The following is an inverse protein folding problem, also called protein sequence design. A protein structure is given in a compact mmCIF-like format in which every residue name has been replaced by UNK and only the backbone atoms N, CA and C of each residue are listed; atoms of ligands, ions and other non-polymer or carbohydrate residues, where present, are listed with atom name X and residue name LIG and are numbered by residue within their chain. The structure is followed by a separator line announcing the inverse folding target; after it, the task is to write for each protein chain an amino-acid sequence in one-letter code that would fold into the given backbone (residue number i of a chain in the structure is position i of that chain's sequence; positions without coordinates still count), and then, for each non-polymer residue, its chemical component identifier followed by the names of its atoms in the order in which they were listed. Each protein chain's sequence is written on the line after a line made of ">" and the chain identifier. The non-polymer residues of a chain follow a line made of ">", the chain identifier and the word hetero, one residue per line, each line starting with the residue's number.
data_IF_818414368751
#
_entry.id   IF_818414368751
#
_cell.length_a   1.000
_cell.length_b   1.000
_cell.length_c   1.000
_cell.angle_alpha   90.00
_cell.angle_beta   90.00
_cell.angle_gamma   90.00
#
_symmetry.space_group_name_H-M   'P 1'
#
loop_
_entity.id
_entity.type
_entity.pdbx_description
1 polymer ?
#
# COMPACT_ATOMS: atom_id res chain seq x y z
N UNK A 1 11.97 2.51 -9.29
CA UNK A 1 11.52 3.79 -8.22
C UNK A 1 12.38 4.80 -8.47
N UNK A 2 14.22 4.74 -8.82
CA UNK A 2 14.51 5.70 -9.39
C UNK A 2 13.93 6.30 -10.74
N UNK A 3 13.47 6.31 -11.46
CA UNK A 3 12.64 6.57 -12.97
C UNK A 3 11.15 8.16 -12.08
N UNK A 4 11.37 8.25 -10.89
CA UNK A 4 10.12 9.33 -10.97
C UNK A 4 11.35 10.59 -10.52
N UNK A 5 12.71 9.99 -10.20
CA UNK A 5 13.14 11.33 -9.56
C UNK A 5 13.66 12.07 -10.59
N UNK A 6 13.43 11.83 -11.75
CA UNK A 6 13.92 12.61 -12.78
C UNK A 6 13.33 13.50 -13.39
N UNK A 7 12.44 14.03 -12.51
CA UNK A 7 11.56 15.72 -12.83
C UNK A 7 11.23 16.03 -11.82
N UNK A 8 12.22 16.83 -10.34
CA UNK A 8 12.45 17.56 -9.34
C UNK A 8 11.44 17.35 -8.36
N UNK A 9 10.61 15.92 -8.67
CA UNK A 9 9.87 15.63 -7.31
C UNK A 9 10.53 15.24 -6.30
N UNK A 10 10.13 15.84 -5.22
CA UNK A 10 10.52 14.89 -3.80
C UNK A 10 9.15 13.97 -3.37
N UNK A 11 10.27 12.64 -3.39
CA UNK A 11 9.67 11.09 -2.63
C UNK A 11 9.89 10.64 -1.23
N UNK A 12 8.95 10.74 -0.65
CA UNK A 12 8.39 10.27 0.16
C UNK A 12 8.14 8.79 0.32
N UNK A 13 8.94 7.45 0.44
CA UNK A 13 8.76 6.53 0.21
C UNK A 13 8.56 6.01 1.98
N UNK A 14 6.94 5.49 1.83
CA UNK A 14 6.46 4.82 3.33
C UNK A 14 7.00 3.33 3.60
N UNK A 15 7.89 2.27 4.38
CA UNK A 15 7.80 1.13 4.51
C UNK A 15 7.01 0.86 5.60
N UNK A 16 6.80 -0.37 5.76
CA UNK A 16 7.02 -1.14 7.05
C UNK A 16 8.01 -1.38 7.64
N UNK A 17 8.38 -1.35 9.24
CA UNK A 17 9.25 -1.62 10.11
C UNK A 17 10.32 -2.53 9.58
N UNK A 18 9.43 -3.72 9.78
CA UNK A 18 10.00 -5.30 8.76
C UNK A 18 10.33 -4.88 7.77
N UNK A 19 9.92 -4.19 6.88
CA UNK A 19 10.68 -4.44 5.38
C UNK A 19 11.75 -3.50 5.39
N UNK A 20 11.81 -2.18 6.31
CA UNK A 20 13.10 -1.32 6.39
C UNK A 20 14.10 -1.64 6.83
N UNK A 21 13.88 -3.09 7.63
CA UNK A 21 14.44 -3.43 8.46
C UNK A 21 15.75 -4.25 7.53
N UNK A 22 15.01 -4.88 6.69
CA UNK A 22 15.20 -5.86 5.53
C UNK A 22 16.07 -5.69 4.48
N UNK A 23 15.82 -4.11 4.06
CA UNK A 23 16.31 -3.20 3.42
C UNK A 23 17.23 -2.54 3.78
N UNK A 24 17.92 -2.07 5.13
CA UNK A 24 18.69 -1.91 5.33
C UNK A 24 19.92 -3.15 5.57
N UNK A 25 19.59 -4.34 5.84
CA UNK A 25 20.44 -5.59 6.35
C UNK A 25 20.88 -6.29 4.89
N UNK A 26 20.37 -5.96 3.89
CA UNK A 26 20.52 -6.42 2.45
C UNK A 26 21.34 -5.56 1.97
N UNK A 27 21.09 -3.89 1.72
CA UNK A 27 21.96 -3.12 1.19
C UNK A 27 22.60 -2.24 2.16
N UNK A 28 22.94 -2.41 3.52
CA UNK A 28 23.64 -1.57 4.22
C UNK A 28 23.01 -0.37 4.52
N UNK A 29 23.74 0.30 5.72
CA UNK A 29 23.21 2.07 6.02
C UNK A 29 23.12 2.65 5.60
N UNK A 30 23.90 2.64 3.83
CA UNK A 30 23.79 3.78 2.69
C UNK A 30 22.95 2.98 1.88
N UNK A 31 22.02 2.22 2.24
CA UNK A 31 20.70 1.91 1.34
C UNK A 31 19.44 3.40 0.82
N UNK A 32 19.69 3.75 1.74
CA UNK A 32 19.12 5.02 2.27
C UNK A 32 20.15 6.31 1.86
N UNK A 33 20.98 6.29 2.31
CA UNK A 33 21.73 7.01 1.71
C UNK A 33 22.43 7.73 0.19
N UNK A 34 21.38 8.37 -0.40
CA UNK A 34 21.79 8.64 -1.79
C UNK A 34 21.27 9.65 -2.96
N UNK A 35 20.10 10.27 -2.32
CA UNK A 35 19.46 11.08 -2.59
C UNK A 35 18.55 12.28 -1.46
N UNK A 36 19.04 13.96 -1.86
CA UNK A 36 18.47 14.61 -0.83
C UNK A 36 17.13 14.62 -1.10
N UNK A 37 16.31 14.10 -2.17
CA UNK A 37 15.00 14.90 -2.23
C UNK A 37 14.47 13.12 -1.80
N UNK A 38 15.06 12.70 -1.64
CA UNK A 38 14.31 10.47 -1.05
C UNK A 38 14.53 10.62 0.62
N UNK A 39 13.13 10.70 0.88
CA UNK A 39 12.98 10.44 2.27
C UNK A 39 12.34 8.91 2.42
N UNK A 40 12.65 8.43 3.52
CA UNK A 40 12.63 7.11 3.89
C UNK A 40 11.57 7.05 4.87
N UNK A 41 10.00 7.33 5.56
CA UNK A 41 9.14 6.70 6.29
C UNK A 41 9.06 5.60 7.01
N UNK A 42 8.87 5.10 8.11
CA UNK A 42 8.03 3.76 8.27
C UNK A 42 6.83 3.90 9.36
N UNK A 43 5.57 3.10 9.50
CA UNK A 43 4.94 2.82 9.99
C UNK A 43 5.00 1.21 10.72
N UNK A 44 4.37 1.36 12.13
CA UNK A 44 4.33 -0.36 12.82
C UNK A 44 3.88 -1.39 11.68
N UNK A 45 3.90 -2.29 11.59
CA UNK A 45 3.09 -3.75 10.55
C UNK A 45 2.39 -3.97 11.55
N UNK A 46 1.76 -3.84 12.74
CA UNK A 46 1.12 -4.39 13.75
C UNK A 46 0.96 -5.75 14.50
N UNK A 47 2.19 -6.43 14.17
CA UNK A 47 2.97 -7.41 14.72
C UNK A 47 4.08 -7.42 15.90
N UNK A 48 4.41 -8.06 17.11
CA UNK A 48 5.33 -7.89 17.84
C UNK A 48 6.97 -7.78 17.50
N UNK A 49 7.41 -7.08 17.86
CA UNK A 49 9.06 -7.04 17.49
C UNK A 49 9.41 -8.32 17.16
N UNK A 50 10.08 -8.48 16.33
CA UNK A 50 10.71 -9.70 15.86
C UNK A 50 12.30 -9.57 15.69
N UNK A 51 13.15 -9.57 16.21
CA UNK A 51 14.61 -9.90 15.72
C UNK A 51 15.05 -10.31 14.46
N UNK A 52 14.65 -11.35 14.10
CA UNK A 52 14.69 -12.33 13.15
C UNK A 52 14.16 -12.09 12.19
N UNK A 53 15.17 -10.94 11.19
CA UNK A 53 14.43 -10.34 10.26
C UNK A 53 14.34 -10.97 8.77
N UNK A 54 14.82 -12.74 8.55
CA UNK A 54 15.20 -13.81 7.81
C UNK A 54 13.87 -14.27 7.47
N UNK A 55 12.88 -14.80 8.31
CA UNK A 55 11.81 -15.41 8.69
C UNK A 55 10.54 -15.02 7.92
N UNK A 56 10.00 -14.84 6.93
CA UNK A 56 9.03 -14.84 5.89
C UNK A 56 8.05 -15.08 6.87
N UNK A 57 7.64 -13.36 6.59
CA UNK A 57 6.03 -13.16 7.23
C UNK A 57 4.91 -14.07 7.04
N UNK A 58 3.85 -14.20 7.54
CA UNK A 58 2.71 -15.30 7.53
C UNK A 58 1.82 -14.18 6.82
N UNK A 59 1.30 -14.34 5.43
CA UNK A 59 0.75 -13.35 4.67
C UNK A 59 -0.49 -12.96 4.89
N UNK A 60 -0.96 -13.86 5.50
CA UNK A 60 -2.38 -13.98 5.77
C UNK A 60 -2.57 -13.47 7.14
N UNK A 61 -1.72 -13.70 7.99
CA UNK A 61 -1.71 -12.39 8.94
C UNK A 61 -1.30 -11.03 8.86
N UNK A 62 -0.32 -10.89 7.80
CA UNK A 62 0.21 -9.34 7.37
C UNK A 62 -1.46 -8.88 6.51
N UNK A 63 -1.85 -9.75 6.02
CA UNK A 63 -3.15 -9.13 4.83
C UNK A 63 -4.26 -8.53 5.75
N UNK A 64 -4.42 -9.48 7.25
CA UNK A 64 -5.60 -8.87 7.93
C UNK A 64 -4.74 -7.51 8.74
N UNK A 65 -3.81 -7.67 9.24
CA UNK A 65 -3.06 -6.21 10.05
C UNK A 65 -3.19 -5.35 8.69
N UNK A 66 -2.97 -5.34 7.56
CA UNK A 66 -2.76 -4.40 6.59
C UNK A 66 -4.52 -4.00 6.76
N UNK A 67 -5.49 -4.30 6.52
CA UNK A 67 -6.52 -4.36 7.02
C UNK A 67 -7.22 -3.57 8.25
N UNK A 68 -6.37 -3.78 9.42
CA UNK A 68 -7.26 -3.28 10.94
C UNK A 68 -6.23 -2.50 11.58
N UNK A 69 -5.06 -2.38 11.39
CA UNK A 69 -3.92 -1.48 11.85
C UNK A 69 -3.40 -0.33 10.85
N UNK A 70 -3.04 -0.34 9.96
CA UNK A 70 -1.91 0.31 9.03
C UNK A 70 -2.56 1.93 8.79
N UNK A 71 -4.26 1.87 8.99
CA UNK A 71 -4.66 3.34 8.49
C UNK A 71 -4.46 4.13 9.19
N UNK A 72 -4.27 4.10 10.90
CA UNK A 72 -4.11 5.25 11.85
C UNK A 72 -2.84 5.49 12.00
N UNK A 73 -1.80 4.39 11.48
CA UNK A 73 -0.17 4.80 11.82
C UNK A 73 0.43 5.91 10.44
N UNK A 74 -0.62 5.64 9.48
CA UNK A 74 -0.67 5.98 8.25
C UNK A 74 -0.62 7.69 7.90
N UNK A 75 -2.45 7.71 8.73
CA UNK A 75 -2.75 8.93 8.98
C UNK A 75 -2.13 9.84 10.05
N UNK A 76 -1.27 9.40 10.85
CA UNK A 76 -0.42 9.84 11.59
C UNK A 76 0.86 10.42 10.94
N UNK A 77 1.41 9.35 9.62
CA UNK A 77 2.15 10.03 9.37
C UNK A 77 1.95 11.05 8.49
N UNK A 78 1.07 11.05 7.56
CA UNK A 78 0.59 11.78 6.65
C UNK A 78 0.72 13.79 7.38
N UNK A 79 -0.06 13.38 8.39
CA UNK A 79 -0.02 14.70 9.62
C UNK A 79 1.06 15.16 9.60
N UNK A 80 2.25 14.23 10.37
CA UNK A 80 3.40 15.01 10.52
C UNK A 80 4.31 15.51 9.11
N UNK A 81 4.01 14.72 7.99
CA UNK A 81 4.26 15.54 6.68
C UNK A 81 3.72 16.76 6.29
N UNK A 82 2.65 16.74 6.77
CA UNK A 82 1.90 17.93 6.31
C UNK A 82 2.49 19.50 7.31
N UNK A 83 2.64 18.68 8.71
CA UNK A 83 3.14 20.20 9.61
C UNK A 83 4.55 20.31 9.23
N UNK A 84 5.46 19.13 8.73
CA UNK A 84 7.10 19.71 8.25
C UNK A 84 7.07 20.07 6.67
N UNK A 85 5.91 20.12 5.79
CA UNK A 85 5.21 20.99 4.75
C UNK A 85 5.18 22.74 5.25
N UNK A 86 4.36 22.45 6.18
CA UNK A 86 3.92 24.19 6.70
C UNK A 86 5.17 24.62 7.43
N UNK A 87 6.40 24.40 7.88
CA UNK A 87 7.67 24.40 8.56
C UNK A 87 8.33 25.14 7.43
N UNK A 88 8.41 24.67 6.04
CA UNK A 88 9.27 24.53 5.05
C UNK A 88 10.56 23.74 5.20
N UNK A 89 10.50 22.44 5.23
CA UNK A 89 11.37 21.88 5.88
C UNK A 89 11.24 21.02 4.80
N UNK A 90 10.06 20.18 4.00
CA UNK A 90 9.74 19.56 3.00
C UNK A 90 8.79 20.08 2.15
N UNK A 91 8.77 20.05 0.58
CA UNK A 91 7.82 20.22 -0.07
C UNK A 91 6.42 20.13 -0.38
N UNK A 92 5.10 20.59 0.15
CA UNK A 92 3.76 19.98 0.21
C UNK A 92 3.53 18.41 -0.85
N UNK A 93 2.60 17.67 0.08
CA UNK A 93 2.18 16.30 -0.35
C UNK A 93 1.59 16.66 -1.98
N UNK A 94 1.65 16.14 -2.67
CA UNK A 94 0.71 16.52 -3.59
C UNK A 94 -0.15 15.18 -4.68
N UNK A 95 1.00 14.22 -4.34
CA UNK A 95 0.09 12.84 -5.14
C UNK A 95 0.24 11.91 -4.13
N UNK A 96 -0.35 10.79 -3.77
CA UNK A 96 -0.16 9.29 -3.44
C UNK A 96 0.16 8.22 -4.90
N UNK A 97 0.97 7.85 -4.45
CA UNK A 97 1.54 6.23 -5.35
C UNK A 97 1.56 4.94 -4.51
N UNK A 98 0.96 4.18 -4.92
CA UNK A 98 0.18 3.08 -3.34
C UNK A 98 0.05 2.16 -4.67
N UNK A 99 0.06 0.90 -3.84
CA UNK A 99 0.11 -0.29 -4.08
C UNK A 99 -1.22 -0.83 -3.94
N UNK A 100 -2.08 -1.64 -4.92
CA UNK A 100 -3.01 -2.06 -5.05
C UNK A 100 -3.62 -3.11 -3.72
N UNK A 101 -2.81 -3.39 -2.95
CA UNK A 101 -2.73 -4.63 -2.23
C UNK A 101 -3.38 -3.26 -0.58
N UNK A 102 -2.68 -1.89 -0.72
CA UNK A 102 -2.57 -1.20 0.38
C UNK A 102 -4.18 -0.31 0.52
N UNK A 103 -5.35 -0.67 0.19
CA UNK A 103 -6.52 -0.14 0.16
C UNK A 103 -6.52 1.01 1.54
N UNK A 104 -6.01 0.94 2.03
CA UNK A 104 -5.79 1.91 3.28
C UNK A 104 -5.56 3.34 3.15
N UNK A 105 -4.69 3.56 2.04
CA UNK A 105 -4.34 4.32 1.30
C UNK A 105 -5.05 5.40 0.80
N UNK A 106 -6.29 4.56 0.18
CA UNK A 106 -7.27 5.38 -1.12
C UNK A 106 -8.06 5.79 0.00
N UNK A 107 -8.51 5.34 1.21
CA UNK A 107 -9.39 5.95 1.75
C UNK A 107 -8.62 7.59 2.74
N UNK A 108 -7.38 7.63 2.99
CA UNK A 108 -6.82 9.11 3.40
C UNK A 108 -6.40 9.67 2.03
N UNK A 109 -6.15 9.35 0.94
CA UNK A 109 -6.17 9.78 -0.29
C UNK A 109 -7.39 10.73 -0.60
N UNK A 110 -8.41 9.70 -0.18
CA UNK A 110 -10.38 10.50 -0.28
C UNK A 110 -10.31 11.86 0.72
N UNK A 111 -9.85 11.66 2.32
CA UNK A 111 -10.00 12.41 3.04
C UNK A 111 -9.32 13.05 2.39
N UNK A 112 -7.69 13.93 2.26
CA UNK A 112 -7.41 14.64 1.98
C UNK A 112 -7.52 15.24 1.08
N UNK A 113 -8.39 14.79 -0.06
CA UNK A 113 -8.69 15.24 -1.42
C UNK A 113 -6.93 15.17 -2.39
N UNK A 114 -6.19 14.27 -2.50
CA UNK A 114 -5.04 13.72 -3.08
C UNK A 114 -5.23 12.84 -3.97
N UNK A 115 -4.98 13.60 -5.42
CA UNK A 115 -4.58 12.57 -6.56
C UNK A 115 -3.62 11.22 -5.94
N UNK A 116 -4.44 10.12 -6.11
CA UNK A 116 -3.91 8.67 -6.28
C UNK A 116 -3.31 8.03 -7.18
N UNK A 117 -2.33 7.29 -7.67
CA UNK A 117 -2.09 6.30 -8.67
C UNK A 117 -1.84 5.17 -8.06
N UNK A 118 -2.49 3.78 -8.39
CA UNK A 118 -2.45 3.04 -7.94
C UNK A 118 -1.87 2.09 -8.55
N UNK A 119 -1.14 1.21 -8.12
CA UNK A 119 0.23 0.22 -9.16
C UNK A 119 -0.24 -1.01 -8.47
N UNK A 120 -0.53 -2.28 -9.48
CA UNK A 120 0.45 -3.72 -8.97
C UNK A 120 1.62 -4.37 -9.47
N UNK A 121 2.34 -5.03 -7.95
CA UNK A 121 3.56 -5.42 -8.94
C UNK A 121 2.94 -7.00 -9.12
N UNK A 122 2.02 -7.38 -9.18
CA UNK A 122 1.67 -8.57 -9.64
C UNK A 122 1.77 -8.50 -11.36
N UNK A 123 1.56 -10.02 -12.27
CA UNK A 123 1.29 -9.74 -13.66
C UNK A 123 0.15 -9.20 -13.88
N UNK A 124 -0.36 -9.06 -14.91
CA UNK A 124 -1.68 -8.44 -15.45
C UNK A 124 -2.80 -9.57 -15.18
N UNK A 125 -1.85 -10.67 -15.81
CA UNK A 125 -2.89 -12.04 -15.47
C UNK A 125 -3.04 -12.45 -14.00
N UNK A 126 -2.36 -11.91 -13.38
CA UNK A 126 -2.42 -12.33 -11.83
C UNK A 126 -3.41 -11.35 -11.27
N UNK A 127 -3.14 -9.97 -11.93
CA UNK A 127 -4.47 -8.97 -11.25
C UNK A 127 -5.87 -9.25 -11.55
N UNK A 128 -5.93 -9.72 -13.53
CA UNK A 128 -6.86 -9.90 -13.92
C UNK A 128 -8.08 -11.31 -12.96
N UNK A 129 -6.95 -12.34 -12.35
CA UNK A 129 -7.10 -13.25 -11.69
C UNK A 129 -8.23 -12.61 -10.27
N UNK A 130 -7.40 -11.47 -9.71
CA UNK A 130 -7.96 -11.45 -8.47
C UNK A 130 -9.31 -10.31 -8.95
N UNK A 131 -8.97 -9.67 -9.89
CA UNK A 131 -10.39 -8.34 -9.90
C UNK A 131 -11.74 -9.74 -10.44
N UNK A 132 -11.40 -10.63 -11.24
CA UNK A 132 -12.50 -11.94 -11.22
C UNK A 132 -13.03 -12.69 -10.53
N UNK A 133 -11.90 -12.58 -8.72
CA UNK A 133 -12.16 -13.27 -7.99
C UNK A 133 -13.96 -13.60 -7.20
N UNK A 134 -14.28 -12.51 -7.14
CA UNK A 134 -15.38 -12.28 -6.53
C UNK A 134 -16.80 -13.19 -7.68
N UNK A 135 -16.66 -13.09 -9.06
CA UNK A 135 -17.68 -13.64 -10.18
C UNK A 135 -17.22 -14.82 -9.80
N UNK A 136 -16.19 -15.39 -9.62
CA UNK A 136 -15.57 -17.08 -9.39
C UNK A 136 -16.00 -17.55 -8.25
N UNK A 137 -16.39 -16.63 -7.43
CA UNK A 137 -16.83 -17.10 -5.99
C UNK A 137 -18.19 -16.95 -6.08
N UNK A 138 -18.72 -16.20 -6.47
CA UNK A 138 -20.48 -16.42 -7.34
C UNK A 138 -21.02 -16.84 -7.82
N UNK A 139 -20.16 -17.75 -8.72
CA UNK A 139 -20.22 -18.83 -9.88
C UNK A 139 -20.30 -20.20 -8.69
N UNK A 140 -19.98 -20.01 -7.81
CA UNK A 140 -19.33 -21.23 -7.04
C UNK A 140 -17.95 -22.18 -7.44
N UNK A 141 -17.15 -21.44 -8.10
CA UNK A 141 -15.76 -22.01 -8.63
C UNK A 141 -15.22 -22.05 -7.48
N UNK A 142 -15.21 -21.40 -6.26
CA UNK A 142 -14.52 -21.02 -5.41
C UNK A 142 -15.49 -21.07 -4.51
N UNK A 143 -14.43 -21.14 -3.13
CA UNK A 143 -13.37 -22.37 -2.91
C UNK A 143 -13.22 -23.72 -3.18
N UNK A 144 -12.44 -24.67 -4.02
CA UNK A 144 -12.61 -25.65 -4.48
C UNK A 144 -12.86 -26.34 -3.18
N UNK A 145 -13.60 -27.73 -3.42
CA UNK A 145 -14.19 -28.33 -2.21
C UNK A 145 -12.94 -29.09 -1.63
N UNK A 146 -13.10 -28.56 -0.66
CA UNK A 146 -11.36 -28.63 0.88
C UNK A 146 -10.43 -27.98 1.18
N UNK A 147 -10.66 -26.65 0.41
CA UNK A 147 -9.88 -25.88 0.61
C UNK A 147 -10.36 -24.98 1.54
N UNK A 148 -10.39 -23.76 2.23
CA UNK A 148 -10.16 -22.75 3.19
C UNK A 148 -9.44 -21.49 2.46
N UNK A 149 -10.03 -20.84 1.73
CA UNK A 149 -9.98 -19.86 1.33
C UNK A 149 -9.97 -18.23 2.27
N UNK A 150 -9.04 -17.84 3.01
CA UNK A 150 -8.92 -16.81 3.84
C UNK A 150 -9.63 -15.56 2.37
N UNK A 151 -10.64 -14.68 2.83
CA UNK A 151 -10.65 -14.02 1.44
C UNK A 151 -9.26 -12.91 1.25
N UNK A 152 -8.25 -12.74 0.44
CA UNK A 152 -7.23 -12.08 0.39
C UNK A 152 -8.32 -10.71 0.04
N UNK A 153 -7.86 -9.67 0.30
CA UNK A 153 -8.52 -8.19 0.61
C UNK A 153 -9.61 -8.25 1.33
N UNK A 154 -9.90 -7.50 2.42
CA UNK A 154 -11.42 -6.17 2.66
C UNK A 154 -11.81 -6.40 1.02
N UNK A 155 -12.53 -7.12 1.34
CA UNK A 155 -13.45 -7.25 -0.53
C UNK A 155 -13.75 -5.85 -0.14
N UNK A 156 -15.32 -5.61 0.79
CA UNK A 156 -15.52 -4.20 0.77
C UNK A 156 -14.85 -3.01 0.28
N UNK A 157 -13.70 -2.60 0.13
CA UNK A 157 -13.22 -1.91 0.05
C UNK A 157 -13.06 -1.71 -1.14
N UNK A 158 -12.35 -3.00 -1.92
CA UNK A 158 -12.57 -2.93 -3.51
C UNK A 158 -13.96 -2.98 -3.78
N UNK A 159 -15.05 -3.42 -3.54
CA UNK A 159 -16.47 -3.30 -3.82
C UNK A 159 -17.04 -1.70 -4.12
N UNK A 160 -16.55 -0.37 -3.23
CA UNK A 160 -16.66 0.75 -3.16
C UNK A 160 -15.49 1.05 -4.62
N UNK A 161 -14.88 0.51 -5.07
CA UNK A 161 -13.81 1.07 -5.97
C UNK A 161 -14.42 0.36 -7.19
N UNK A 162 -14.75 -0.77 -7.24
CA UNK A 162 -15.34 -1.11 -8.74
C UNK A 162 -16.56 -0.75 -9.37
N UNK A 163 -17.15 0.06 -7.98
CA UNK A 163 -18.84 0.81 -8.36
C UNK A 163 -18.15 2.29 -9.07
N UNK A 164 -17.03 2.40 -9.18
CA UNK A 164 -16.62 3.95 -9.49
C UNK A 164 -16.93 3.61 -11.03
N UNK A 165 -17.33 2.42 -11.67
CA UNK A 165 -16.94 2.31 -13.31
C UNK A 165 -18.32 2.10 -13.55
N UNK A 166 -19.72 3.23 -13.49
CA UNK A 166 -20.02 3.06 -15.36
C UNK A 166 -21.08 4.81 -14.48
N UNK A 167 -20.71 5.80 -15.47
CA UNK A 167 -21.19 7.02 -15.51
C UNK A 167 -22.38 7.05 -17.09
N UNK A 168 -21.70 6.10 -17.85
CA UNK A 168 -22.02 6.02 -19.43
C UNK A 168 -22.78 4.71 -19.74
N UNK A 169 -23.78 4.10 -18.97
CA UNK A 169 -24.98 3.74 -20.51
C UNK A 169 -26.17 4.08 -20.45
N UNK A 170 -26.19 5.45 -20.82
CA UNK A 170 -27.60 5.96 -21.60
C UNK A 170 -27.43 5.67 -22.52
N UNK A 171 -28.12 4.99 -23.15
CA UNK A 171 -28.92 5.68 -24.69
C UNK A 171 -30.39 4.38 -25.24
#
# INVERSE_FOLDING_TARGET
>A
MQLLHLRDFCITFFHNEYNYKRLLNSRGLKALDGIPDFHFETIPDGFPPNDDVDVTQDVVALCKSVTETFFLPFRELLARLYDSATAGIIPPITCLVSDLSMTFTTQAAHELALPIVLFSPASACSLMATLHYHEHYDKGLIPLKGVTVFPPFSLKTYWEFSAFKNPTRGR
#
